data_IF_034870207779
#
_entry.id   IF_034870207779
#
_cell.length_a   1.000
_cell.length_b   1.000
_cell.length_c   1.000
_cell.angle_alpha   90.00
_cell.angle_beta   90.00
_cell.angle_gamma   90.00
#
_symmetry.space_group_name_H-M   'P 1'
#
loop_
_entity.id
_entity.type
_entity.pdbx_description
1 polymer ?
#
# COMPACT_ATOMS: atom_id res chain seq x y z
N UNK A 1 -11.02 14.22 -4.66
CA UNK A 1 -9.95 12.66 -3.94
C UNK A 1 -9.62 11.61 -5.10
N UNK A 2 -10.24 11.12 -6.07
CA UNK A 2 -10.00 10.31 -7.30
C UNK A 2 -8.66 11.22 -8.20
N UNK A 3 -9.08 12.48 -8.61
CA UNK A 3 -8.28 13.42 -9.85
C UNK A 3 -7.24 13.70 -9.07
N UNK A 4 -7.14 13.89 -8.18
CA UNK A 4 -5.72 14.03 -7.31
C UNK A 4 -4.70 12.56 -7.29
N UNK A 5 -5.50 11.51 -6.93
CA UNK A 5 -4.78 10.27 -6.58
C UNK A 5 -4.11 9.71 -7.93
N UNK A 6 -4.43 10.37 -9.12
CA UNK A 6 -4.76 9.56 -10.52
C UNK A 6 -3.30 10.59 -11.12
N UNK A 7 -3.18 12.02 -10.29
CA UNK A 7 -2.25 12.40 -10.69
C UNK A 7 -0.93 11.79 -10.95
N UNK A 8 0.06 11.76 -11.90
CA UNK A 8 1.67 10.90 -12.42
C UNK A 8 2.62 11.58 -11.17
N UNK A 9 2.49 13.04 -10.50
CA UNK A 9 3.26 13.00 -9.35
C UNK A 9 3.01 12.75 -8.34
N UNK A 10 2.20 12.19 -7.70
CA UNK A 10 1.80 11.16 -7.18
C UNK A 10 1.63 9.83 -7.04
N UNK A 11 2.31 9.07 -8.05
CA UNK A 11 2.51 7.87 -8.09
C UNK A 11 3.82 7.68 -7.95
N UNK A 12 4.21 7.05 -7.80
CA UNK A 12 5.44 5.88 -7.23
C UNK A 12 5.58 4.38 -7.58
N UNK A 13 6.10 4.08 -8.34
CA UNK A 13 6.02 2.27 -9.49
C UNK A 13 7.82 2.27 -8.19
N UNK A 14 7.77 0.83 -7.91
CA UNK A 14 8.79 -0.35 -7.75
C UNK A 14 8.51 -1.43 -8.44
N UNK A 15 9.43 -2.69 -8.09
CA UNK A 15 9.18 -3.78 -8.95
C UNK A 15 7.78 -4.34 -8.45
N UNK A 16 7.64 -4.47 -7.04
CA UNK A 16 6.45 -5.21 -6.52
C UNK A 16 5.38 -4.72 -6.34
N UNK A 17 5.33 -3.05 -5.96
CA UNK A 17 4.58 -1.90 -5.63
C UNK A 17 4.13 -1.23 -6.37
N UNK A 18 2.98 -0.53 -6.48
CA UNK A 18 2.78 1.01 -7.13
C UNK A 18 2.51 1.51 -5.85
N UNK A 19 2.86 2.82 -5.73
CA UNK A 19 2.09 3.82 -4.58
C UNK A 19 1.47 5.09 -5.30
N UNK A 20 0.45 5.38 -4.50
CA UNK A 20 -0.59 6.58 -4.42
C UNK A 20 -0.39 7.02 -3.45
N UNK A 21 0.32 8.44 -3.42
CA UNK A 21 0.53 9.20 -2.18
C UNK A 21 -0.53 10.51 -2.04
N UNK A 22 -1.88 10.17 -1.30
CA UNK A 22 -2.67 11.32 -1.29
C UNK A 22 -2.22 12.87 -0.41
N UNK A 23 -0.93 12.13 0.19
CA UNK A 23 -0.42 13.39 1.10
C UNK A 23 -1.44 13.45 2.52
N UNK A 24 -1.43 14.96 2.53
CA UNK A 24 -2.52 15.73 3.29
C UNK A 24 -3.66 15.64 2.55
N UNK A 25 -3.55 16.12 1.51
CA UNK A 25 -5.02 16.61 0.42
C UNK A 25 -6.31 15.43 0.29
N UNK A 26 -5.89 13.87 0.67
CA UNK A 26 -6.96 13.12 0.59
C UNK A 26 -6.98 12.85 1.65
N UNK A 27 -8.66 12.65 2.29
CA UNK A 27 -8.65 12.70 3.91
C UNK A 27 -8.41 10.93 4.30
N UNK A 28 -7.82 11.14 5.23
CA UNK A 28 -7.41 9.65 5.53
C UNK A 28 -8.38 8.98 5.84
N UNK A 29 -9.48 9.59 6.25
CA UNK A 29 -11.10 8.41 6.37
C UNK A 29 -11.50 7.74 4.70
N UNK A 30 -11.00 8.55 3.69
CA UNK A 30 -11.17 8.58 2.28
C UNK A 30 -9.80 7.45 1.90
N UNK A 31 -9.03 6.90 2.25
CA UNK A 31 -7.84 6.61 1.66
C UNK A 31 -8.18 5.13 1.04
N UNK A 32 -9.07 4.42 2.07
CA UNK A 32 -9.08 2.98 1.78
C UNK A 32 -10.08 2.61 0.44
N UNK A 33 -11.13 3.67 0.47
CA UNK A 33 -12.47 3.71 -0.89
C UNK A 33 -11.54 4.28 -2.04
N UNK A 34 -10.59 5.17 -1.79
CA UNK A 34 -9.94 5.33 -3.32
C UNK A 34 -8.64 4.30 -3.77
N UNK A 35 -8.17 3.34 -2.83
CA UNK A 35 -7.64 2.09 -2.65
C UNK A 35 -8.13 1.11 -3.55
N UNK A 36 -9.63 1.04 -3.01
CA UNK A 36 -10.45 -0.01 -3.72
C UNK A 36 -10.75 0.49 -5.15
N UNK A 37 -10.98 1.85 -5.36
CA UNK A 37 -11.76 2.07 -6.45
C UNK A 37 -10.13 1.93 -7.74
N UNK A 38 -9.18 2.37 -7.05
CA UNK A 38 -7.87 2.53 -8.12
C UNK A 38 -7.83 1.00 -7.98
N UNK A 39 -8.23 0.00 -7.45
CA UNK A 39 -7.70 -1.14 -7.32
C UNK A 39 -8.64 -2.15 -8.67
N UNK A 40 -9.86 -1.83 -8.67
CA UNK A 40 -11.09 -2.21 -8.80
C UNK A 40 -10.73 -2.22 -10.55
N UNK A 41 -9.89 -0.55 -11.05
CA UNK A 41 -9.50 -0.14 -12.45
C UNK A 41 -8.20 -1.23 -12.81
N UNK A 42 -7.62 -1.83 -12.28
CA UNK A 42 -6.30 -2.44 -12.22
C UNK A 42 -5.03 -1.73 -12.74
N UNK A 43 -5.12 0.05 -11.46
CA UNK A 43 -3.82 0.70 -12.06
C UNK A 43 -2.58 0.02 -11.54
N UNK A 44 -2.34 -1.15 -10.21
CA UNK A 44 -1.48 -1.58 -10.10
C UNK A 44 -0.53 -2.89 -11.21
N UNK A 45 -1.78 -3.21 -11.86
CA UNK A 45 -1.80 -4.64 -12.63
C UNK A 45 -1.50 -5.46 -12.33
N UNK A 46 -0.89 -6.79 -12.82
CA UNK A 46 -1.26 -8.29 -12.10
C UNK A 46 -0.06 -8.26 -11.51
N UNK A 47 1.19 -7.89 -10.88
CA UNK A 47 2.73 -8.16 -10.62
C UNK A 47 3.08 -7.32 -9.39
N UNK A 48 2.06 -6.08 -9.12
CA UNK A 48 2.05 -5.22 -8.38
C UNK A 48 1.29 -5.47 -7.77
N UNK A 49 1.57 -5.33 -5.97
CA UNK A 49 0.26 -4.69 -4.95
C UNK A 49 0.07 -3.21 -5.07
N UNK A 50 -1.06 -2.52 -4.92
CA UNK A 50 -1.00 -1.01 -4.62
C UNK A 50 -1.37 -0.62 -3.02
N UNK A 51 -0.12 0.34 -2.71
CA UNK A 51 -0.49 0.83 -1.66
C UNK A 51 -0.69 2.76 -1.50
N UNK A 52 -2.22 2.76 -1.15
CA UNK A 52 -2.59 4.26 -0.86
C UNK A 52 -2.03 4.56 0.12
N UNK A 53 -1.49 5.80 0.53
CA UNK A 53 -1.35 6.55 1.48
C UNK A 53 -1.69 8.16 1.71
N UNK A 54 -2.51 7.99 2.94
CA UNK A 54 -2.83 9.40 3.33
C UNK A 54 -2.16 10.02 4.71
N UNK A 55 -2.05 11.33 4.57
CA UNK A 55 -1.57 11.70 6.24
C UNK A 55 -2.65 12.06 7.20
N UNK A 56 -2.87 11.55 8.17
CA UNK A 56 -3.60 11.74 9.71
C UNK A 56 -2.66 12.45 10.50
N UNK A 57 -2.96 13.06 11.71
CA UNK A 57 -2.51 13.85 12.47
C UNK A 57 -0.84 13.21 12.99
N UNK A 58 -1.05 12.33 13.17
CA UNK A 58 0.35 12.04 13.81
C UNK A 58 1.38 10.97 12.93
N UNK A 59 0.36 9.99 12.06
CA UNK A 59 0.44 9.06 10.87
C UNK A 59 0.48 9.44 9.70
N UNK A 60 0.77 8.07 9.02
CA UNK A 60 0.56 8.28 7.17
C UNK A 60 -0.56 6.82 7.54
N UNK A 61 -2.01 6.82 7.28
CA UNK A 61 -2.79 5.33 6.99
C UNK A 61 -2.27 4.88 5.19
N UNK A 62 -2.14 3.96 5.85
CA UNK A 62 -2.12 2.65 4.44
C UNK A 62 -3.11 2.02 4.20
N UNK A 63 -3.13 1.94 2.92
CA UNK A 63 -4.45 1.18 2.94
C UNK A 63 -3.82 -0.18 1.59
N UNK A 64 -3.35 -1.10 1.40
CA UNK A 64 -2.97 -2.11 0.49
C UNK A 64 -4.51 -2.44 -0.14
N UNK A 65 -3.70 -3.06 -1.64
CA UNK A 65 -4.78 -4.24 -2.13
C UNK A 65 -3.94 -4.62 -3.23
N UNK A 66 -4.48 -5.93 -3.37
CA UNK A 66 -3.45 -7.10 -4.16
C UNK A 66 -4.29 -7.18 -5.24
N UNK A 67 -3.93 -7.78 -6.76
CA UNK A 67 -4.24 -8.55 -7.18
C UNK A 67 -4.61 -9.91 -7.46
N UNK A 68 -5.48 -10.48 -7.71
CA UNK A 68 -5.83 -11.84 -7.98
C UNK A 68 -5.17 -12.74 -8.28
N UNK A 69 -3.91 -12.14 -9.09
CA UNK A 69 -2.65 -13.39 -9.42
C UNK A 69 -1.75 -13.58 -8.81
N UNK A 70 -1.21 -12.36 -7.60
CA UNK A 70 -0.53 -12.50 -6.39
C UNK A 70 -1.12 -13.15 -5.17
N UNK A 71 -2.53 -12.88 -5.54
CA UNK A 71 -3.27 -13.69 -4.05
C UNK A 71 -3.26 -15.39 -4.65
N UNK A 72 -3.26 -15.53 -6.14
CA UNK A 72 -3.14 -17.02 -6.41
C UNK A 72 -1.50 -17.80 -6.46
N UNK A 73 -0.75 -16.71 -6.39
CA UNK A 73 0.60 -17.29 -5.81
C UNK A 73 0.68 -16.92 -4.48
N UNK A 74 -0.19 -16.69 -3.66
CA UNK A 74 0.29 -17.39 -1.97
C UNK A 74 0.40 -15.96 -1.64
N UNK A 75 0.56 -14.96 -1.85
CA UNK A 75 0.31 -13.52 -1.32
C UNK A 75 -0.51 -13.62 0.11
N UNK A 76 -0.11 -13.17 0.75
CA UNK A 76 -0.70 -12.36 1.89
C UNK A 76 -0.74 -11.28 2.32
N UNK A 77 -1.63 -10.36 1.82
CA UNK A 77 -1.37 -8.93 2.71
C UNK A 77 -1.73 -8.53 3.86
N UNK A 78 -2.40 -9.22 4.92
CA UNK A 78 -1.97 -8.94 6.09
C UNK A 78 -1.03 -9.25 6.79
N UNK A 79 -0.44 -10.40 6.94
CA UNK A 79 0.46 -10.88 7.10
C UNK A 79 1.92 -10.19 6.99
N UNK A 80 1.84 -9.63 5.69
CA UNK A 80 3.03 -8.95 5.08
C UNK A 80 3.40 -7.22 5.53
N UNK A 81 1.68 -6.61 5.91
CA UNK A 81 1.60 -5.57 5.99
C UNK A 81 2.03 -5.36 7.29
N UNK A 82 1.54 -6.18 8.15
CA UNK A 82 1.50 -6.27 9.86
C UNK A 82 3.24 -6.45 9.81
N UNK A 83 4.24 -7.36 9.21
CA UNK A 83 5.28 -7.65 9.40
C UNK A 83 5.84 -6.00 8.96
N UNK A 84 5.86 -5.47 7.60
CA UNK A 84 6.20 -4.41 7.39
C UNK A 84 5.71 -3.13 8.03
N UNK A 85 5.04 -2.78 8.72
CA UNK A 85 4.17 -1.75 9.59
C UNK A 85 5.15 -2.04 10.94
N UNK A 86 5.34 -3.34 11.40
CA UNK A 86 6.28 -3.29 12.35
C UNK A 86 7.48 -3.12 12.85
N UNK A 87 8.18 -2.89 11.40
CA UNK A 87 9.63 -3.14 11.40
C UNK A 87 9.98 -1.21 11.27
N UNK A 88 8.97 -0.84 11.31
CA UNK A 88 9.22 0.62 11.22
C UNK A 88 8.55 1.53 11.84
N UNK A 89 7.99 0.71 13.07
CA UNK A 89 7.28 1.23 14.34
C UNK A 89 6.25 1.81 14.12
N UNK A 90 5.32 0.98 13.07
CA UNK A 90 3.73 1.04 12.95
C UNK A 90 3.35 0.33 13.64
N UNK A 91 1.76 -0.15 13.26
CA UNK A 91 1.23 -1.19 13.33
C UNK A 91 0.05 -1.62 11.94
N UNK A 92 0.24 -2.89 11.83
CA UNK A 92 -1.01 -2.83 10.51
C UNK A 92 -1.09 -4.53 10.96
N UNK A 93 -2.43 -4.90 9.97
CA UNK A 93 -2.91 -6.44 9.48
C UNK A 93 -4.40 -6.30 8.46
N UNK A 94 -4.98 -7.42 8.48
CA UNK A 94 -6.10 -7.62 7.65
C UNK A 94 -6.37 -8.87 6.95
N UNK A 95 -6.47 -8.96 6.01
CA UNK A 95 -6.75 -10.04 5.35
C UNK A 95 -5.44 -10.37 3.62
N UNK A 96 -5.78 -11.08 3.40
CA UNK A 96 -4.79 -11.96 2.06
C UNK A 96 -5.29 -10.73 0.72
N UNK A 97 -6.21 -10.52 1.00
CA UNK A 97 -7.01 -9.73 -0.66
C UNK A 97 -6.40 -7.91 -0.61
N UNK A 98 -6.41 -7.33 1.30
CA UNK A 98 -6.64 -6.10 1.38
C UNK A 98 -6.25 -5.76 2.76
N UNK A 99 -5.37 -5.27 3.01
CA UNK A 99 -4.62 -4.98 4.45
C UNK A 99 -4.99 -3.44 4.77
N UNK A 100 -4.45 -2.67 6.12
CA UNK A 100 -3.97 -1.45 6.26
C UNK A 100 -3.25 -1.51 7.51
N UNK A 101 -2.20 -0.07 7.29
CA UNK A 101 -1.60 0.46 8.13
C UNK A 101 -1.76 1.49 8.91
N UNK A 102 -1.05 1.97 10.22
CA UNK A 102 -0.92 3.41 10.98
C UNK A 102 0.22 3.14 10.75
N UNK A 103 1.89 3.92 10.49
CA UNK A 103 2.79 4.30 10.36
C UNK A 103 3.50 5.73 10.82
N UNK A 104 4.63 6.06 11.53
CA UNK A 104 5.11 7.23 11.21
C UNK A 104 5.37 8.17 10.38
N UNK A 105 5.12 8.88 10.48
CA UNK A 105 5.47 10.06 8.84
C UNK A 105 6.92 9.92 8.45
N UNK A 106 7.64 10.21 9.33
CA UNK A 106 9.36 9.97 8.92
C UNK A 106 9.90 8.87 8.61
N UNK A 107 8.37 7.79 8.49
CA UNK A 107 9.02 6.45 8.16
C UNK A 107 8.54 5.72 6.68
N UNK A 108 7.77 6.68 5.98
CA UNK A 108 6.94 6.38 4.83
C UNK A 108 7.80 5.72 3.68
N UNK A 109 9.28 6.37 3.33
CA UNK A 109 10.19 5.81 2.24
C UNK A 109 10.29 4.31 2.87
N UNK A 110 10.99 4.30 3.96
CA UNK A 110 11.07 2.93 4.70
C UNK A 110 10.01 1.75 4.75
N UNK A 111 8.93 2.03 4.92
CA UNK A 111 8.04 1.13 5.07
C UNK A 111 7.53 0.20 3.41
N UNK A 112 7.56 1.66 2.48
CA UNK A 112 7.51 0.83 1.25
C UNK A 112 8.65 0.62 0.70
N UNK A 113 9.88 0.20 0.47
CA UNK A 113 10.57 -0.21 0.16
C UNK A 113 11.16 -1.62 1.46
N UNK A 114 10.12 -1.84 2.75
CA UNK A 114 10.35 -2.62 2.98
C UNK A 114 9.00 -3.75 2.92
N UNK A 115 7.88 -3.23 2.06
CA UNK A 115 7.06 -3.91 1.38
C UNK A 115 7.52 -4.60 0.19
N UNK A 116 8.35 -3.84 -0.49
CA UNK A 116 8.63 -4.00 -1.93
C UNK A 116 9.85 -5.34 -1.67
N UNK A 117 10.37 -4.91 -0.93
CA UNK A 117 11.58 -6.47 -0.51
C UNK A 117 11.22 -7.45 -0.09
N UNK A 118 9.92 -7.29 0.79
CA UNK A 118 8.96 -8.89 1.60
C UNK A 118 8.35 -9.36 0.77
N UNK A 119 7.48 -8.65 -0.37
CA UNK A 119 7.23 -9.35 -1.35
C UNK A 119 8.34 -9.62 -2.69
N UNK A 120 9.50 -9.39 -2.87
CA UNK A 120 10.47 -10.08 -3.73
C UNK A 120 11.25 -11.16 -3.20
N UNK A 121 11.43 -11.84 -1.57
CA UNK A 121 11.16 -12.34 -0.76
C UNK A 121 10.01 -13.70 -0.92
N UNK A 122 8.63 -12.96 -0.57
CA UNK A 122 8.02 -14.52 -0.53
C UNK A 122 7.38 -15.27 -2.06
N UNK A 123 7.93 -14.23 -3.14
CA UNK A 123 7.89 -14.17 -4.57
C UNK A 123 8.86 -14.98 -5.18
N UNK A 124 10.24 -15.11 -4.69
CA UNK A 124 11.28 -15.94 -4.54
C UNK A 124 11.58 -15.28 -5.87
N UNK A 125 11.69 -13.83 -5.94
CA UNK A 125 12.18 -12.81 -7.34
C UNK A 125 13.57 -11.91 -6.84
#
# INVERSE_FOLDING_TARGET
>A
AMEYAMREENRQELKHVLVIDGGAIIDDRLISSVASMMSSIGIQGEDRILLALAHSEDSIKVSARSSKSLIDRGLNLGKLISKAASLVGGRGGGHDIAAGASIPKTKKTLFVLEVDRIIGEELGD
#
